data_IF_022123389363
#
_entry.id   IF_022123389363
#
_cell.length_a   1.000
_cell.length_b   1.000
_cell.length_c   1.000
_cell.angle_alpha   90.00
_cell.angle_beta   90.00
_cell.angle_gamma   90.00
#
_symmetry.space_group_name_H-M   'P 1'
#
loop_
_entity.id
_entity.type
_entity.pdbx_description
1 polymer ?
#
# COMPACT_ATOMS: atom_id res chain seq x y z
N UNK A 1 -7.92 4.29 -0.01
CA UNK A 1 -8.23 4.70 -1.08
C UNK A 1 -6.97 5.25 -1.28
N UNK A 2 -6.66 4.71 -2.60
CA UNK A 2 -5.33 5.21 -3.57
C UNK A 2 -5.76 6.61 -3.65
N UNK A 3 -3.75 7.09 -3.48
CA UNK A 3 -3.61 8.54 -3.85
C UNK A 3 -2.55 8.81 -5.54
N UNK A 4 -1.27 8.28 -4.96
CA UNK A 4 0.15 8.12 -5.89
C UNK A 4 0.17 7.06 -6.38
N UNK A 5 1.56 6.75 -7.45
CA UNK A 5 1.96 5.81 -7.15
C UNK A 5 1.63 4.92 -7.77
N UNK A 6 0.51 4.81 -8.10
CA UNK A 6 -0.47 3.40 -8.52
C UNK A 6 0.00 3.47 -10.09
N UNK A 7 0.21 2.25 -10.91
CA UNK A 7 -0.33 2.44 -12.34
C UNK A 7 -1.66 2.04 -12.69
N UNK A 8 -2.50 1.71 -12.19
CA UNK A 8 -4.08 2.32 -12.50
C UNK A 8 -4.81 2.78 -11.12
N UNK A 9 -5.79 3.49 -11.92
CA UNK A 9 -6.63 4.54 -11.31
C UNK A 9 -8.01 3.58 -10.30
N UNK A 10 -7.88 2.59 -10.55
CA UNK A 10 -8.82 1.88 -9.86
C UNK A 10 -8.60 0.28 -9.54
N UNK A 11 -8.80 -0.19 -8.33
CA UNK A 11 -8.18 -2.00 -8.15
C UNK A 11 -9.17 -2.70 -9.23
N UNK A 12 -10.17 -2.44 -9.07
CA UNK A 12 -11.32 -3.28 -9.41
C UNK A 12 -11.21 -4.57 -9.04
N UNK A 13 -11.64 -5.60 -9.21
CA UNK A 13 -11.55 -6.62 -8.69
C UNK A 13 -9.93 -7.34 -8.91
N UNK A 14 -8.99 -7.38 -9.72
CA UNK A 14 -7.69 -7.43 -9.95
C UNK A 14 -6.82 -7.35 -9.54
N UNK A 15 -6.91 -5.91 -8.70
CA UNK A 15 -5.93 -5.47 -8.02
C UNK A 15 -4.59 -4.14 -8.67
N UNK A 16 -3.92 -4.13 -8.63
CA UNK A 16 -2.96 -3.02 -9.15
C UNK A 16 -1.58 -3.25 -8.69
N UNK A 17 -0.52 -3.19 -9.90
CA UNK A 17 1.13 -3.08 -9.51
C UNK A 17 1.15 -1.07 -9.17
N UNK A 18 2.22 -1.47 -7.61
CA UNK A 18 2.82 -0.29 -7.29
C UNK A 18 4.08 0.09 -8.52
N UNK A 19 4.25 1.36 -8.05
CA UNK A 19 5.93 1.99 -8.93
C UNK A 19 6.68 1.69 -7.65
N UNK A 20 7.61 2.62 -8.24
CA UNK A 20 8.64 2.74 -6.89
C UNK A 20 8.16 3.46 -5.82
N UNK A 21 6.96 4.17 -5.12
CA UNK A 21 6.64 4.40 -3.99
C UNK A 21 5.30 4.73 -4.44
N UNK A 22 4.44 3.89 -3.55
CA UNK A 22 3.11 4.34 -3.63
C UNK A 22 2.18 4.23 -2.55
N UNK A 23 0.80 5.34 -2.90
CA UNK A 23 -0.14 5.59 -1.32
C UNK A 23 -1.11 5.39 -1.22
N UNK A 24 -1.30 5.22 0.28
CA UNK A 24 -2.61 4.61 0.20
C UNK A 24 -3.34 5.99 1.67
N UNK A 25 -4.00 6.84 1.05
CA UNK A 25 -4.40 7.27 2.10
C UNK A 25 -5.82 6.59 3.35
N UNK A 26 -5.93 6.49 4.12
CA UNK A 26 -6.76 5.95 5.14
C UNK A 26 -7.13 6.86 6.38
N UNK A 27 -8.39 7.31 6.38
CA UNK A 27 -9.61 8.16 7.43
C UNK A 27 -9.43 6.76 8.09
N UNK A 28 -9.02 7.40 9.89
CA UNK A 28 -9.53 6.61 10.95
C UNK A 28 -10.98 6.45 11.38
N UNK A 29 -11.73 7.67 11.01
CA UNK A 29 -12.57 7.96 11.89
C UNK A 29 -13.05 7.77 13.28
N UNK A 30 -11.80 8.11 13.79
CA UNK A 30 -11.23 8.40 15.10
C UNK A 30 -10.97 6.72 15.83
N UNK A 31 -10.96 6.37 15.00
CA UNK A 31 -10.19 4.51 15.30
C UNK A 31 -8.60 4.87 15.64
N UNK A 32 -8.20 4.60 17.15
CA UNK A 32 -6.87 4.33 17.31
C UNK A 32 -6.02 3.41 17.09
N UNK A 33 -6.48 2.29 16.06
CA UNK A 33 -5.64 1.26 15.56
C UNK A 33 -6.23 0.19 14.95
N UNK A 34 -5.49 -0.01 13.87
CA UNK A 34 -6.28 -0.86 12.67
C UNK A 34 -5.32 -1.75 12.76
N UNK A 35 -6.01 -3.04 12.41
CA UNK A 35 -5.34 -4.19 11.21
C UNK A 35 -5.37 -3.97 10.02
N UNK A 36 -4.74 -4.40 9.33
CA UNK A 36 -4.26 -4.33 8.12
C UNK A 36 -3.51 -5.66 7.06
N UNK A 37 -4.08 -6.06 6.60
CA UNK A 37 -3.66 -7.05 5.45
C UNK A 37 -3.66 -6.95 4.31
N UNK A 38 -2.28 -7.55 3.52
CA UNK A 38 -2.27 -7.05 2.75
C UNK A 38 -1.86 -8.30 1.24
N UNK A 39 -2.29 -8.67 0.44
CA UNK A 39 -2.75 -9.61 -0.58
C UNK A 39 -1.84 -9.40 -1.48
N UNK A 40 -0.81 -9.86 -2.23
CA UNK A 40 0.29 -9.81 -2.89
C UNK A 40 1.21 -10.57 -3.58
N UNK A 41 1.51 -9.99 -5.45
CA UNK A 41 1.74 -11.14 -5.86
C UNK A 41 3.28 -10.84 -6.33
N UNK A 42 4.25 -11.61 -6.79
CA UNK A 42 5.26 -11.60 -6.83
C UNK A 42 5.49 -10.35 -8.42
N UNK A 43 6.36 -9.49 -8.38
CA UNK A 43 6.87 -9.11 -9.35
C UNK A 43 8.30 -10.03 -10.22
N UNK A 44 8.80 -9.23 -11.12
CA UNK A 44 9.88 -10.43 -11.67
C UNK A 44 11.36 -9.96 -11.50
N UNK A 45 11.50 -8.48 -10.53
CA UNK A 45 12.74 -8.54 -10.01
C UNK A 45 12.46 -8.91 -8.36
N UNK A 46 13.98 -8.92 -8.05
CA UNK A 46 14.19 -8.93 -6.73
C UNK A 46 14.24 -8.11 -6.11
N UNK A 47 14.20 -7.47 -4.97
CA UNK A 47 14.26 -6.66 -4.06
C UNK A 47 13.11 -6.65 -3.01
N UNK A 48 12.92 -5.67 -2.35
CA UNK A 48 12.19 -5.27 -0.69
C UNK A 48 11.20 -4.40 -0.90
N UNK A 49 9.70 -4.61 -0.89
CA UNK A 49 9.09 -3.55 -0.41
C UNK A 49 8.77 -3.23 0.97
N UNK A 50 8.71 -2.35 1.61
CA UNK A 50 8.59 -1.71 3.08
C UNK A 50 7.32 -1.19 2.97
N UNK A 51 6.18 -1.58 4.11
CA UNK A 51 5.03 -0.93 4.03
C UNK A 51 5.51 -0.20 5.50
N UNK A 52 4.96 1.24 5.27
CA UNK A 52 5.26 2.22 6.22
C UNK A 52 3.78 3.11 6.25
N UNK A 53 3.53 3.05 7.58
CA UNK A 53 2.37 3.94 8.37
C UNK A 53 2.71 5.23 8.56
N UNK A 54 2.00 6.34 8.40
CA UNK A 54 2.52 7.64 9.04
C UNK A 54 4.17 7.52 9.11
N UNK A 55 5.14 7.11 8.26
CA UNK A 55 6.49 7.04 8.19
C UNK A 55 6.85 5.98 9.08
N UNK A 56 6.54 5.23 9.71
CA UNK A 56 7.15 3.78 10.50
C UNK A 56 7.11 2.68 9.42
N UNK A 57 7.84 2.04 9.79
CA UNK A 57 7.87 0.72 8.54
C UNK A 57 7.23 -0.46 9.65
N UNK A 58 5.86 -1.31 9.24
CA UNK A 58 5.19 -1.68 9.87
C UNK A 58 6.04 -3.55 9.10
N UNK A 59 6.09 -3.28 8.29
CA UNK A 59 6.37 -5.01 7.51
C UNK A 59 6.93 -4.62 6.27
N UNK A 60 7.44 -6.14 5.72
CA UNK A 60 8.94 -5.88 4.94
C UNK A 60 8.71 -6.78 3.98
N UNK A 61 8.23 -6.80 2.55
CA UNK A 61 7.95 -7.96 1.42
C UNK A 61 8.98 -8.36 0.50
N UNK A 62 9.49 -9.55 0.44
CA UNK A 62 10.34 -9.63 -0.79
C UNK A 62 9.41 -9.54 -2.64
N UNK A 63 10.34 -8.66 -3.35
CA UNK A 63 9.46 -8.43 -4.48
C UNK A 63 9.34 -9.68 -5.47
N UNK A 64 9.91 -10.75 -5.34
CA UNK A 64 9.85 -11.80 -6.08
C UNK A 64 9.41 -12.97 -4.96
N UNK A 65 8.35 -12.71 -4.44
CA UNK A 65 7.82 -13.67 -3.47
C UNK A 65 5.87 -12.89 -3.66
N UNK A 66 5.12 -14.08 -3.74
CA UNK A 66 3.34 -13.90 -3.35
C UNK A 66 3.31 -14.22 -2.07
N UNK A 67 2.50 -13.46 -1.42
CA UNK A 67 1.66 -14.12 -0.45
C UNK A 67 1.14 -13.05 0.72
N UNK A 68 0.64 -13.12 1.73
CA UNK A 68 0.04 -12.74 2.66
C UNK A 68 0.57 -11.75 3.29
N UNK A 69 0.66 -10.72 4.01
CA UNK A 69 1.02 -10.11 4.90
C UNK A 69 0.32 -8.94 5.57
N UNK A 70 0.37 -9.73 7.32
CA UNK A 70 -0.43 -9.21 8.31
C UNK A 70 0.46 -8.18 9.04
N UNK A 71 -0.34 -7.14 9.87
CA UNK A 71 -0.05 -6.10 10.90
C UNK A 71 -0.74 -5.42 11.17
N UNK A 72 -0.46 -5.14 12.44
CA UNK A 72 -1.39 -3.83 13.69
C UNK A 72 -0.75 -2.37 13.74
N UNK A 73 -1.62 -1.91 13.32
CA UNK A 73 -0.88 -0.35 13.72
C UNK A 73 -1.55 1.11 14.21
N UNK A 74 -1.13 1.70 14.82
CA UNK A 74 -1.56 2.81 15.65
C UNK A 74 -1.79 3.71 14.51
N UNK A 75 -2.90 4.33 14.52
CA UNK A 75 -3.44 5.54 14.15
C UNK A 75 -3.34 6.87 14.64
N UNK A 76 -3.13 8.23 13.59
CA UNK A 76 -3.70 9.49 14.24
C UNK A 76 -5.18 9.18 14.01
N UNK A 77 -5.85 9.62 15.27
CA UNK A 77 -7.45 9.79 15.45
C UNK A 77 -8.02 11.27 15.03
N UNK A 78 -7.45 12.46 15.27
CA UNK A 78 -7.69 13.16 14.54
C UNK A 78 -6.56 13.90 13.55
N UNK A 79 -6.54 15.09 12.95
CA UNK A 79 -5.71 16.03 12.40
C UNK A 79 -5.77 17.35 12.18
N UNK A 80 -4.84 18.46 11.94
CA UNK A 80 -5.64 19.56 11.57
C UNK A 80 -6.45 19.99 10.61
N UNK A 81 -6.18 18.91 9.77
CA UNK A 81 -7.41 19.06 8.15
C UNK A 81 -7.93 18.14 8.66
N UNK A 82 -8.41 17.66 9.04
CA UNK A 82 -9.99 16.84 9.22
C UNK A 82 -10.36 16.88 10.57
N UNK A 83 -10.81 17.44 11.20
CA UNK A 83 -11.33 17.17 12.54
C UNK A 83 -12.34 16.12 12.97
N UNK A 84 -11.84 14.85 13.49
CA UNK A 84 -12.92 14.06 14.36
C UNK A 84 -12.63 12.59 13.03
N UNK A 85 -11.65 12.56 12.27
CA UNK A 85 -11.39 12.26 11.27
C UNK A 85 -9.65 11.28 11.30
N UNK A 86 -9.06 11.95 11.77
CA UNK A 86 -7.50 11.34 11.30
C UNK A 86 -6.94 10.70 9.71
N UNK A 87 -6.53 11.73 9.31
CA UNK A 87 -5.60 11.21 8.29
C UNK A 87 -4.86 10.11 8.56
N UNK A 88 -4.20 9.41 7.70
CA UNK A 88 -2.92 8.32 7.88
C UNK A 88 -2.73 8.08 6.44
N UNK A 89 -1.50 7.50 6.62
CA UNK A 89 -0.59 7.37 5.28
C UNK A 89 0.07 6.31 5.00
N UNK A 90 -0.61 5.35 4.26
CA UNK A 90 -0.19 4.13 4.37
C UNK A 90 0.98 3.92 2.66
N UNK A 91 2.26 3.80 2.61
CA UNK A 91 2.91 3.62 1.91
C UNK A 91 4.01 2.36 1.79
N UNK A 92 3.96 2.13 0.41
CA UNK A 92 4.93 1.00 -0.32
C UNK A 92 5.96 1.63 -0.90
N UNK A 93 6.72 1.47 -0.22
CA UNK A 93 8.40 1.90 -0.79
C UNK A 93 8.95 0.67 -1.68
N UNK A 94 8.95 0.23 -2.97
CA UNK A 94 10.26 -1.20 -3.19
C UNK A 94 11.37 -0.08 -3.92
N UNK A 95 12.41 -1.25 -3.41
CA UNK A 95 14.02 -0.66 -3.55
C UNK A 95 14.33 -1.08 -5.39
N UNK A 96 13.18 -1.70 -5.62
CA UNK A 96 13.70 -3.11 -7.10
C UNK A 96 11.91 -2.40 -7.93
N UNK A 97 12.20 -2.25 -9.06
CA UNK A 97 11.42 -1.98 -10.10
C UNK A 97 11.83 -2.90 -11.94
N UNK A 98 10.67 -3.04 -11.97
CA UNK A 98 10.96 -3.27 -13.62
C UNK A 98 10.21 -2.62 -14.37
N UNK A 99 10.33 -2.65 -15.69
CA UNK A 99 9.61 -2.16 -17.04
C UNK A 99 8.27 -3.15 -17.37
N UNK A 100 7.61 -2.91 -17.36
CA UNK A 100 6.25 -3.51 -18.08
C UNK A 100 5.58 -2.86 -19.60
N UNK A 101 4.59 -3.18 -20.23
CA UNK A 101 4.20 -2.56 -21.47
C UNK A 101 2.23 -2.53 -20.64
N UNK A 102 1.88 -1.94 -21.10
CA UNK A 102 0.33 -1.95 -20.21
C UNK A 102 -0.26 -0.40 -21.50
N UNK A 103 -1.00 -1.22 -22.77
CA UNK A 103 -1.93 -0.51 -24.16
C UNK A 103 -0.49 0.24 -24.55
N UNK A 104 0.70 0.10 -25.05
CA UNK A 104 1.33 0.11 -25.75
C UNK A 104 2.72 1.35 -24.91
N UNK A 105 1.81 1.33 -23.82
CA UNK A 105 2.69 2.59 -22.94
C UNK A 105 3.50 1.32 -21.99
N UNK A 106 5.00 2.11 -21.66
CA UNK A 106 5.95 2.05 -20.76
C UNK A 106 5.48 2.03 -19.04
N UNK A 107 5.20 0.96 -18.21
CA UNK A 107 5.20 1.40 -17.13
C UNK A 107 6.10 1.06 -15.91
N UNK A 108 6.51 1.44 -14.99
CA UNK A 108 7.26 0.75 -14.29
C UNK A 108 6.24 -0.32 -12.82
N UNK A 109 7.25 -0.78 -12.66
CA UNK A 109 6.00 -2.18 -12.29
C UNK A 109 7.07 -2.41 -10.78
N UNK A 110 6.39 -2.72 -9.42
CA UNK A 110 7.24 -3.30 -8.43
C UNK A 110 6.39 -4.74 -7.53
N UNK A 111 5.80 -4.94 -6.87
CA UNK A 111 4.83 -5.57 -6.93
C UNK A 111 3.30 -5.47 -7.13
N UNK A 112 3.00 -6.91 -7.62
CA UNK A 112 1.63 -6.53 -7.57
C UNK A 112 0.44 -7.17 -6.46
N UNK A 113 -0.38 -5.81 -5.99
CA UNK A 113 -0.93 -5.50 -4.95
C UNK A 113 -2.73 -6.09 -5.57
N UNK A 114 -2.91 -7.57 -4.53
CA UNK A 114 -4.40 -7.68 -5.19
C UNK A 114 -5.37 -7.07 -4.04
N UNK A 115 -4.87 -7.12 -2.73
CA UNK A 115 -6.33 -6.71 -1.93
C UNK A 115 -5.29 -5.85 -0.91
N UNK A 116 -6.10 -4.95 0.15
CA UNK A 116 -5.83 -4.43 1.35
C UNK A 116 -6.93 -4.40 1.65
N UNK A 117 -6.94 -4.75 2.86
CA UNK A 117 -8.18 -5.03 4.10
C UNK A 117 -7.73 -4.44 5.55
N UNK A 118 -8.43 -3.40 5.40
CA UNK A 118 -8.25 -2.30 6.95
C UNK A 118 -9.63 -2.55 7.77
N UNK A 119 -8.53 -3.22 8.92
CA UNK A 119 -9.99 -3.24 9.72
C UNK A 119 -9.95 -2.59 11.20
N UNK A 120 -10.68 -1.52 11.55
CA UNK A 120 -10.46 -0.19 11.75
C UNK A 120 -10.54 -1.05 13.39
N UNK A 121 -10.25 -0.65 14.12
CA UNK A 121 -10.21 -1.36 16.22
C UNK A 121 -10.31 0.28 16.82
N UNK A 122 -11.58 0.14 18.04
CA UNK A 122 -11.37 1.24 18.15
C UNK A 122 -11.82 0.99 20.17
#
# INVERSE_FOLDING_TARGET
>A
KRQSGWNETDFGDDGTWTSGQSVVRLLSGGAKKAHVTVEYEAGKKKGTTKIKVNGKERAKLKNNESGIVEFDTMLKTTTNEHKGEGVNWLFFNTDSVFKSKHNDDDITCGIYVKKITVTYLR
#
